data_IF_466512808275
#
_entry.id   IF_466512808275
#
_cell.length_a   1.000
_cell.length_b   1.000
_cell.length_c   1.000
_cell.angle_alpha   90.00
_cell.angle_beta   90.00
_cell.angle_gamma   90.00
#
_symmetry.space_group_name_H-M   'P 1'
#
loop_
_entity.id
_entity.type
_entity.pdbx_description
1 polymer ?
#
# COMPACT_ATOMS: atom_id res chain seq x y z
N UNK A 1 -4.18 14.17 26.83
CA UNK A 1 -4.54 13.80 25.20
C UNK A 1 -5.31 12.63 25.67
N UNK A 2 -7.22 12.47 25.04
CA UNK A 2 -7.09 11.39 24.57
C UNK A 2 -7.12 9.58 24.87
N UNK A 3 -7.75 8.95 25.88
CA UNK A 3 -7.50 7.64 25.63
C UNK A 3 -8.45 6.97 25.18
N UNK A 4 -8.84 5.80 24.52
CA UNK A 4 -9.17 5.06 24.12
C UNK A 4 -9.81 3.72 24.69
N UNK A 5 -10.98 2.99 25.10
CA UNK A 5 -11.04 1.92 24.94
C UNK A 5 -10.54 0.93 23.80
N UNK A 6 -10.47 0.01 23.67
CA UNK A 6 -9.91 -1.25 22.58
C UNK A 6 -10.26 -2.46 23.16
N UNK A 7 -10.80 -2.97 21.86
CA UNK A 7 -10.95 -4.95 22.16
C UNK A 7 -11.20 -5.61 20.97
N UNK A 8 -10.50 -6.75 20.42
CA UNK A 8 -10.83 -7.51 19.11
C UNK A 8 -11.54 -9.06 19.42
N UNK A 9 -11.73 -9.66 18.79
CA UNK A 9 -12.00 -11.01 18.80
C UNK A 9 -11.26 -11.97 17.66
N UNK A 10 -11.37 -13.21 18.41
CA UNK A 10 -10.13 -13.94 17.86
C UNK A 10 -11.53 -15.25 17.35
N UNK A 11 -10.96 -16.08 16.52
CA UNK A 11 -11.70 -17.40 15.81
C UNK A 11 -11.20 -18.75 16.54
N UNK A 12 -11.71 -19.41 17.28
CA UNK A 12 -11.09 -20.74 18.11
C UNK A 12 -12.40 -21.66 18.32
N UNK A 13 -12.17 -23.10 17.99
CA UNK A 13 -12.42 -24.15 18.45
C UNK A 13 -12.03 -24.73 20.13
N UNK A 14 -11.16 -23.68 20.51
CA UNK A 14 -10.33 -24.21 22.02
C UNK A 14 -10.90 -23.86 22.98
N UNK A 15 -11.27 -23.76 24.15
CA UNK A 15 -11.82 -23.37 24.90
C UNK A 15 -10.56 -22.22 25.52
N UNK A 16 -12.00 -20.67 25.90
CA UNK A 16 -11.35 -19.63 26.04
C UNK A 16 -10.05 -19.79 26.89
N UNK A 17 -10.17 -19.91 27.93
CA UNK A 17 -9.72 -20.56 29.26
C UNK A 17 -8.02 -20.98 29.15
N UNK A 18 -8.19 -21.82 27.83
CA UNK A 18 -6.86 -22.25 27.03
C UNK A 18 -5.75 -21.81 26.26
N UNK A 19 -6.40 -20.41 25.94
CA UNK A 19 -5.90 -19.46 25.21
C UNK A 19 -4.91 -18.01 26.02
N UNK A 20 -4.20 -17.77 25.53
CA UNK A 20 -3.72 -16.54 25.88
C UNK A 20 -3.84 -15.79 24.58
N UNK A 21 -3.52 -14.25 24.63
CA UNK A 21 -2.50 -13.60 23.86
C UNK A 21 -1.87 -12.38 24.16
N UNK A 22 -0.96 -12.26 22.83
CA UNK A 22 -0.49 -10.83 22.90
C UNK A 22 -0.97 -9.74 22.16
N UNK A 23 -1.52 -8.44 22.50
CA UNK A 23 -2.04 -7.57 21.36
C UNK A 23 -0.94 -6.17 21.33
N UNK A 24 -0.64 -5.91 20.41
CA UNK A 24 -0.29 -4.90 20.08
C UNK A 24 -0.81 -4.18 19.33
N UNK A 25 -0.86 -2.64 19.17
CA UNK A 25 -1.66 -1.81 18.43
C UNK A 25 -0.60 -0.85 17.87
N UNK A 26 0.24 -0.35 16.78
CA UNK A 26 0.91 0.86 16.72
C UNK A 26 0.71 1.24 15.08
N UNK A 27 1.75 2.20 14.86
CA UNK A 27 2.26 2.62 13.84
C UNK A 27 3.48 3.02 13.25
N UNK A 28 4.28 2.63 12.64
CA UNK A 28 5.15 3.33 11.87
C UNK A 28 5.86 4.69 11.25
N UNK A 29 6.62 5.27 11.91
CA UNK A 29 6.37 6.70 11.21
C UNK A 29 7.62 6.45 10.10
N UNK A 30 7.58 7.76 9.32
CA UNK A 30 8.45 8.18 7.96
C UNK A 30 9.62 7.43 8.28
N UNK A 31 10.84 7.48 9.77
CA UNK A 31 11.41 7.14 10.02
C UNK A 31 12.01 6.01 10.74
N UNK A 32 10.71 5.04 10.00
CA UNK A 32 10.71 3.55 11.32
C UNK A 32 10.78 3.92 12.90
N UNK A 33 10.15 4.63 13.17
CA UNK A 33 10.00 4.34 14.88
C UNK A 33 8.73 3.75 14.76
N UNK A 34 8.05 3.09 15.65
CA UNK A 34 7.24 2.53 15.87
C UNK A 34 6.52 3.79 17.38
N UNK A 35 5.66 4.22 16.74
CA UNK A 35 4.31 4.78 18.10
C UNK A 35 3.84 3.29 18.33
N UNK A 36 3.29 2.93 19.91
CA UNK A 36 2.99 2.41 20.29
C UNK A 36 1.64 2.66 21.10
N UNK A 37 0.82 2.20 20.44
CA UNK A 37 -0.45 2.72 21.24
C UNK A 37 -1.07 2.01 22.59
N UNK A 38 -0.61 0.29 22.02
CA UNK A 38 -1.20 -0.60 23.10
C UNK A 38 -0.59 -1.69 23.14
N UNK A 39 0.27 -2.38 24.23
CA UNK A 39 1.16 -3.34 24.34
C UNK A 39 0.45 -4.13 25.15
N UNK A 40 0.39 -5.58 25.41
CA UNK A 40 -0.74 -6.17 26.32
C UNK A 40 0.06 -7.63 25.87
N UNK A 41 0.56 -7.95 26.74
CA UNK A 41 1.42 -9.02 26.89
C UNK A 41 0.88 -10.50 27.65
N UNK A 42 0.20 -11.73 26.96
CA UNK A 42 -0.30 -12.73 27.93
C UNK A 42 -1.69 -12.85 28.40
N UNK A 43 -2.24 -11.73 27.91
CA UNK A 43 -3.88 -11.81 28.55
C UNK A 43 -4.58 -13.34 28.20
N UNK A 44 -5.46 -13.16 29.21
CA UNK A 44 -6.58 -13.92 29.04
C UNK A 44 -7.49 -13.52 28.33
N UNK A 45 -8.02 -14.31 26.95
CA UNK A 45 -9.35 -14.48 26.76
C UNK A 45 -10.68 -14.42 27.34
N UNK A 46 -11.70 -13.45 27.25
CA UNK A 46 -13.06 -13.72 27.85
C UNK A 46 -13.73 -14.87 26.78
N UNK A 47 -14.59 -15.50 27.68
CA UNK A 47 -15.38 -16.70 27.49
C UNK A 47 -16.27 -16.81 26.21
N UNK A 48 -16.13 -15.66 25.18
CA UNK A 48 -17.07 -15.62 24.32
C UNK A 48 -15.94 -15.29 22.80
N UNK A 49 -14.38 -15.56 23.17
CA UNK A 49 -13.15 -14.63 22.69
C UNK A 49 -12.88 -13.71 22.03
N UNK A 50 -13.36 -12.70 22.84
CA UNK A 50 -12.95 -11.51 22.78
C UNK A 50 -12.14 -11.41 24.05
N UNK A 51 -10.84 -10.36 23.38
CA UNK A 51 -9.42 -9.75 23.98
C UNK A 51 -10.41 -9.21 25.14
N UNK A 52 -9.75 -8.79 26.68
CA UNK A 52 -9.84 -7.56 27.45
C UNK A 52 -10.66 -6.08 26.44
N UNK A 53 -11.03 -5.80 27.67
CA UNK A 53 -11.10 -3.95 27.39
C UNK A 53 -9.82 -3.01 27.28
N UNK A 54 -9.00 -2.89 26.65
CA UNK A 54 -7.97 -2.23 26.78
C UNK A 54 -7.81 -0.45 27.02
N UNK A 55 -7.32 -0.08 27.99
CA UNK A 55 -7.35 1.59 27.24
C UNK A 55 -5.76 1.63 26.84
N UNK A 56 -6.13 2.19 26.26
CA UNK A 56 -5.01 2.85 25.13
C UNK A 56 -4.19 3.88 25.69
N UNK A 57 -2.84 4.05 25.41
CA UNK A 57 -2.28 5.47 26.10
C UNK A 57 -2.49 6.11 25.18
N UNK A 58 -2.30 7.72 25.76
CA UNK A 58 -2.93 8.86 25.47
C UNK A 58 -2.01 9.26 24.33
N UNK A 59 -3.18 10.04 23.17
CA UNK A 59 -2.32 9.75 21.68
C UNK A 59 -3.20 10.94 21.54
N UNK A 60 -2.92 11.86 20.37
CA UNK A 60 -3.22 13.49 19.80
C UNK A 60 -4.36 12.89 18.21
N UNK A 61 -3.70 11.67 17.81
CA UNK A 61 -4.14 11.20 16.26
C UNK A 61 -5.89 11.70 15.63
N UNK A 62 -6.18 11.87 14.96
CA UNK A 62 -7.40 12.08 14.83
C UNK A 62 -7.73 10.38 14.67
N UNK A 63 -9.24 10.24 14.48
CA UNK A 63 -9.71 9.02 14.46
C UNK A 63 -9.56 8.26 12.90
N UNK A 64 -9.40 8.66 11.71
CA UNK A 64 -9.02 8.39 10.69
C UNK A 64 -7.59 7.55 10.26
N UNK A 65 -6.44 8.78 11.56
CA UNK A 65 -4.63 7.77 11.68
C UNK A 65 -5.06 5.86 11.70
N UNK A 66 -4.83 5.41 10.97
CA UNK A 66 -4.14 3.82 10.65
C UNK A 66 -3.11 3.57 11.34
N UNK A 67 -3.45 2.44 11.72
CA UNK A 67 -2.52 1.62 13.07
C UNK A 67 -2.79 0.20 12.51
N UNK A 68 -1.53 -0.45 13.09
CA UNK A 68 -1.45 -2.04 12.69
C UNK A 68 -1.74 -2.42 13.99
N UNK A 69 -2.90 -3.80 13.81
CA UNK A 69 -3.21 -4.37 15.00
C UNK A 69 -2.20 -5.76 14.95
N UNK A 70 -1.62 -5.90 15.56
CA UNK A 70 -1.18 -7.57 15.54
C UNK A 70 -1.28 -8.40 17.14
N UNK A 71 -1.26 -9.76 16.81
CA UNK A 71 -1.98 -10.81 17.78
C UNK A 71 -1.25 -11.81 17.27
N UNK A 72 -0.60 -12.51 18.95
CA UNK A 72 0.02 -13.50 18.80
C UNK A 72 -1.00 -14.45 19.88
N UNK A 73 -1.29 -15.92 19.46
CA UNK A 73 -2.25 -16.49 19.98
C UNK A 73 -1.19 -17.82 20.92
N UNK A 74 -1.49 -17.65 22.41
CA UNK A 74 -0.60 -19.11 23.20
C UNK A 74 -1.67 -20.04 23.38
N UNK A 75 -1.01 -21.41 23.31
CA UNK A 75 -1.88 -22.57 23.71
C UNK A 75 -1.43 -22.61 25.02
N UNK A 76 -2.61 -22.83 26.34
CA UNK A 76 -1.93 -23.59 27.87
C UNK A 76 -2.18 -24.70 27.62
N UNK A 77 -1.08 -25.55 27.64
CA UNK A 77 -1.14 -27.13 28.00
C UNK A 77 -0.47 -26.95 29.87
N UNK A 78 -0.94 -27.60 30.65
CA UNK A 78 -0.95 -28.11 31.95
C UNK A 78 -0.20 -26.68 32.54
N UNK A 79 1.09 -26.82 32.65
CA UNK A 79 2.12 -25.39 33.10
C UNK A 79 2.72 -25.11 31.79
N UNK A 80 2.63 -25.58 30.90
CA UNK A 80 3.26 -25.23 29.59
C UNK A 80 2.43 -23.95 28.81
N UNK A 81 3.24 -22.93 28.18
CA UNK A 81 2.46 -22.16 27.25
C UNK A 81 3.05 -21.94 26.20
N UNK A 82 3.11 -22.82 24.59
CA UNK A 82 2.98 -23.00 23.35
C UNK A 82 2.52 -21.84 22.49
N UNK A 83 3.07 -21.20 21.87
CA UNK A 83 2.87 -20.11 20.88
C UNK A 83 2.40 -20.99 19.87
N UNK A 84 1.33 -20.25 19.56
CA UNK A 84 -0.02 -21.40 18.63
C UNK A 84 -0.03 -20.87 17.24
N UNK A 85 0.59 -19.85 16.97
CA UNK A 85 0.59 -19.08 15.39
C UNK A 85 1.92 -19.19 14.89
N UNK A 86 2.92 -19.80 14.11
CA UNK A 86 3.94 -18.93 13.23
C UNK A 86 4.65 -18.23 12.96
N UNK A 87 4.09 -16.88 13.12
CA UNK A 87 4.24 -15.34 13.02
C UNK A 87 2.59 -14.97 13.80
N UNK A 88 3.33 -13.43 13.79
CA UNK A 88 1.71 -12.56 14.45
C UNK A 88 0.44 -12.39 12.98
N UNK A 89 -0.57 -12.34 13.57
CA UNK A 89 -1.50 -11.94 13.00
C UNK A 89 -1.14 -10.55 12.61
N UNK A 90 -1.35 -9.99 11.39
CA UNK A 90 -1.64 -8.56 11.19
C UNK A 90 -2.64 -7.76 10.73
N UNK A 91 -3.10 -6.70 10.72
CA UNK A 91 -4.03 -6.34 9.74
C UNK A 91 -4.12 -4.99 10.27
N UNK A 92 -4.37 -3.94 8.97
CA UNK A 92 -4.84 -2.57 9.36
C UNK A 92 -5.80 -1.94 10.04
N UNK A 93 -6.10 -1.31 10.56
CA UNK A 93 -7.78 -0.38 11.36
C UNK A 93 -7.35 0.79 11.48
N UNK A 94 -8.47 1.89 11.19
CA UNK A 94 -8.52 2.74 11.68
C UNK A 94 -8.20 3.17 12.89
N UNK A 95 -7.85 4.33 13.48
CA UNK A 95 -8.29 4.55 15.23
C UNK A 95 -9.68 4.67 15.67
N UNK A 96 -10.52 5.50 14.73
CA UNK A 96 -12.06 5.45 14.98
C UNK A 96 -12.88 3.57 14.52
N UNK A 97 -12.47 2.89 13.81
CA UNK A 97 -12.52 1.25 13.72
C UNK A 97 -12.07 0.77 15.19
N UNK A 98 -10.92 0.42 15.45
CA UNK A 98 -10.29 0.54 17.18
C UNK A 98 -11.20 0.49 17.88
N UNK A 99 -11.82 2.19 18.09
CA UNK A 99 -12.32 2.34 19.02
C UNK A 99 -13.70 1.90 18.98
N UNK A 100 -14.45 1.74 17.60
CA UNK A 100 -15.95 1.49 17.54
C UNK A 100 -16.03 0.18 17.84
N UNK A 101 -15.21 -0.74 18.37
CA UNK A 101 -15.20 -2.51 18.16
C UNK A 101 -15.19 -3.12 17.20
N UNK A 102 -14.19 -2.25 15.40
CA UNK A 102 -14.69 -3.07 14.22
C UNK A 102 -13.44 -3.79 13.81
N UNK A 103 -12.56 -3.90 14.74
CA UNK A 103 -11.46 -4.81 14.84
C UNK A 103 -11.83 -6.20 15.06
N UNK A 104 -12.35 -6.76 13.90
CA UNK A 104 -12.84 -8.05 13.85
C UNK A 104 -13.79 -8.17 12.18
N UNK A 105 -13.85 -9.36 11.52
CA UNK A 105 -14.02 -9.38 10.32
C UNK A 105 -15.51 -10.75 10.32
N UNK A 106 -16.40 -10.93 10.06
CA UNK A 106 -17.01 -12.56 9.34
C UNK A 106 -16.59 -13.30 8.48
N UNK A 107 -15.15 -13.03 8.27
CA UNK A 107 -14.59 -13.33 7.48
C UNK A 107 -13.91 -14.18 8.15
N UNK A 108 -13.84 -15.59 8.47
CA UNK A 108 -12.97 -16.52 9.19
C UNK A 108 -11.21 -16.05 8.90
N UNK A 109 -10.72 -15.85 7.75
CA UNK A 109 -9.52 -16.03 7.14
C UNK A 109 -8.66 -14.10 7.68
N UNK A 110 -9.79 -13.65 7.43
CA UNK A 110 -9.35 -12.02 7.87
C UNK A 110 -9.08 -11.68 9.73
N UNK A 111 -9.23 -13.13 10.44
CA UNK A 111 -8.94 -12.42 11.88
C UNK A 111 -7.84 -13.31 12.49
N UNK A 112 -7.14 -13.21 13.71
CA UNK A 112 -6.59 -14.28 14.80
C UNK A 112 -7.35 -15.53 14.67
N UNK A 113 -6.96 -16.47 14.49
CA UNK A 113 -7.49 -17.74 14.37
C UNK A 113 -6.67 -18.48 14.79
N UNK A 114 -7.06 -19.54 15.97
CA UNK A 114 -6.57 -21.02 16.42
C UNK A 114 -7.09 -21.90 16.11
N UNK A 115 -7.22 -23.42 15.94
CA UNK A 115 -7.64 -24.31 15.94
C UNK A 115 -7.01 -25.66 15.93
N UNK A 116 -7.87 -26.73 17.32
CA UNK A 116 -7.28 -28.09 16.87
C UNK A 116 -8.07 -28.71 16.96
N UNK A 117 -7.61 -30.15 15.91
CA UNK A 117 -8.97 -30.76 16.12
C UNK A 117 -8.16 -31.99 17.13
N UNK A 118 -9.59 -32.76 17.56
CA UNK A 118 -9.49 -33.76 18.76
C UNK A 118 -9.69 -35.50 18.10
N UNK A 119 -9.88 -34.90 16.94
CA UNK A 119 -10.13 -36.46 16.27
C UNK A 119 -8.99 -37.72 16.10
N UNK A 120 -8.87 -38.54 17.18
CA UNK A 120 -8.16 -39.27 16.85
C UNK A 120 -7.97 -40.38 15.25
N UNK A 121 -6.93 -39.81 14.77
CA UNK A 121 -7.74 -40.94 13.48
C UNK A 121 -7.78 -42.85 13.87
N UNK A 122 -8.77 -43.11 13.59
CA UNK A 122 -9.11 -44.14 13.74
C UNK A 122 -9.71 -45.16 12.38
N UNK A 123 -8.82 -45.98 12.23
CA UNK A 123 -9.45 -46.68 10.82
C UNK A 123 -11.05 -47.07 11.41
N UNK A 124 -11.52 -46.75 9.81
CA UNK A 124 -13.01 -46.80 10.09
C UNK A 124 -13.24 -48.01 9.47
N UNK A 125 -12.63 -48.71 8.98
CA UNK A 125 -12.59 -50.40 8.92
C UNK A 125 -11.82 -51.55 8.69
N UNK A 126 -11.82 -52.73 8.81
CA UNK A 126 -10.52 -53.66 8.73
C UNK A 126 -10.83 -53.35 6.87
N UNK A 127 -9.68 -52.70 6.74
CA UNK A 127 -9.53 -52.49 5.10
C UNK A 127 -8.48 -51.21 5.22
N UNK A 128 -8.43 -51.07 3.22
CA UNK A 128 -7.48 -49.42 2.76
C UNK A 128 -8.53 -48.27 4.03
N UNK A 129 -7.65 -47.68 4.88
CA UNK A 129 -7.95 -46.56 5.39
C UNK A 129 -7.56 -45.41 4.14
N UNK A 130 -7.21 -45.89 3.48
CA UNK A 130 -6.23 -44.72 2.42
C UNK A 130 -7.37 -43.14 2.87
N UNK A 131 -7.32 -41.96 3.67
CA UNK A 131 -8.14 -40.76 2.61
C UNK A 131 -7.30 -40.12 2.06
N UNK A 132 -7.48 -40.08 0.84
CA UNK A 132 -7.25 -38.63 0.08
C UNK A 132 -7.47 -37.26 0.23
N UNK A 133 -6.95 -37.31 1.35
CA UNK A 133 -6.77 -35.95 1.71
C UNK A 133 -6.71 -34.54 0.43
N UNK A 134 -7.41 -34.10 0.02
CA UNK A 134 -7.47 -32.85 -0.96
C UNK A 134 -6.66 -31.40 -0.16
N UNK A 135 -5.67 -31.39 -0.10
CA UNK A 135 -5.05 -29.93 0.26
C UNK A 135 -5.46 -29.13 -0.74
N UNK A 136 -6.63 -28.49 -0.75
CA UNK A 136 -6.45 -27.55 -1.80
C UNK A 136 -5.95 -25.99 -1.31
N UNK A 137 -4.63 -25.81 -1.66
CA UNK A 137 -4.09 -24.93 -1.82
C UNK A 137 -4.90 -23.79 -2.52
N UNK A 138 -6.10 -22.39 -2.29
CA UNK A 138 -5.92 -21.75 -3.02
C UNK A 138 -4.94 -21.49 -3.93
N UNK A 139 -5.80 -20.86 -5.22
CA UNK A 139 -4.82 -20.60 -6.74
C UNK A 139 -4.31 -19.11 -5.65
N UNK A 140 -2.90 -18.86 -6.25
CA UNK A 140 -2.62 -17.49 -6.14
C UNK A 140 -3.11 -16.74 -6.92
N UNK A 141 -3.36 -15.38 -6.14
CA UNK A 141 -4.43 -14.18 -6.74
C UNK A 141 -4.30 -13.56 -7.74
N UNK A 142 -2.85 -13.60 -8.29
CA UNK A 142 -2.04 -13.41 -9.47
C UNK A 142 -1.06 -13.77 -9.98
N UNK A 143 -1.47 -14.19 -11.50
CA UNK A 143 -0.93 -15.35 -11.89
C UNK A 143 -0.58 -14.34 -13.50
N UNK A 144 0.46 -14.05 -14.12
CA UNK A 144 0.72 -13.68 -15.44
C UNK A 144 0.68 -14.71 -16.22
N UNK A 145 -0.37 -14.91 -17.59
CA UNK A 145 -0.42 -15.93 -18.24
C UNK A 145 0.25 -16.58 -18.95
N UNK A 146 1.30 -15.51 -19.45
CA UNK A 146 2.86 -16.14 -20.26
C UNK A 146 3.76 -16.44 -19.33
N UNK A 147 3.34 -16.28 -18.09
CA UNK A 147 4.71 -16.79 -16.79
C UNK A 147 3.86 -17.11 -15.85
N UNK A 148 3.11 -18.20 -15.52
CA UNK A 148 2.25 -19.06 -14.81
C UNK A 148 3.57 -19.13 -13.82
N UNK A 149 2.61 -19.84 -12.45
CA UNK A 149 3.15 -20.50 -11.35
C UNK A 149 4.28 -21.64 -11.94
N UNK A 150 5.58 -21.35 -11.21
CA UNK A 150 6.87 -22.08 -11.24
C UNK A 150 6.92 -21.68 -12.87
N UNK A 151 7.20 -21.08 -13.41
CA UNK A 151 7.79 -20.09 -14.88
C UNK A 151 8.75 -19.85 -14.01
N UNK A 152 10.10 -19.75 -14.74
CA UNK A 152 11.70 -19.24 -13.77
C UNK A 152 11.23 -17.62 -13.92
N UNK A 153 10.32 -17.00 -14.26
CA UNK A 153 10.36 -15.80 -14.94
C UNK A 153 9.03 -14.94 -14.14
N UNK A 154 8.22 -15.75 -13.94
CA UNK A 154 7.09 -15.76 -12.84
C UNK A 154 7.28 -14.15 -12.18
N UNK A 155 6.74 -13.34 -12.30
CA UNK A 155 7.19 -11.80 -11.93
C UNK A 155 6.18 -11.74 -10.88
N UNK A 156 5.34 -13.01 -9.98
CA UNK A 156 4.42 -12.67 -8.45
C UNK A 156 4.98 -14.10 -7.90
N UNK A 157 6.27 -14.20 -8.58
CA UNK A 157 6.74 -15.42 -7.43
C UNK A 157 7.06 -15.13 -5.72
N UNK A 158 6.96 -15.54 -4.86
CA UNK A 158 6.58 -15.47 -3.76
C UNK A 158 8.03 -14.49 -3.12
N UNK A 159 9.02 -15.72 -3.29
CA UNK A 159 10.94 -14.74 -2.87
C UNK A 159 10.75 -13.27 -3.57
N UNK A 160 10.35 -13.10 -4.41
CA UNK A 160 10.75 -11.78 -5.61
C UNK A 160 10.11 -11.24 -4.91
N UNK A 161 8.50 -11.16 -4.76
CA UNK A 161 7.61 -10.01 -4.00
C UNK A 161 8.28 -9.91 -3.18
N UNK A 162 8.84 -10.74 -2.07
CA UNK A 162 9.30 -10.36 -0.50
C UNK A 162 10.46 -9.24 -0.86
N UNK A 163 11.24 -9.75 -1.57
CA UNK A 163 12.47 -8.81 -1.96
C UNK A 163 12.37 -7.62 -2.13
N UNK A 164 11.39 -7.51 -3.14
CA UNK A 164 11.06 -6.42 -3.62
C UNK A 164 10.32 -5.61 -2.42
N UNK A 165 9.42 -6.05 -1.95
CA UNK A 165 8.75 -5.27 -0.57
C UNK A 165 10.62 -4.57 0.43
N UNK A 166 11.22 -5.63 0.60
CA UNK A 166 12.41 -4.90 1.34
C UNK A 166 12.90 -4.09 0.80
N UNK A 167 13.17 -3.89 -0.65
CA UNK A 167 13.63 -3.10 -1.53
C UNK A 167 13.07 -1.88 -1.06
N UNK A 168 11.66 -1.72 -1.24
CA UNK A 168 11.07 -0.45 -0.97
C UNK A 168 10.48 0.09 0.94
N UNK A 169 11.00 -0.90 1.61
CA UNK A 169 11.14 -0.70 2.96
C UNK A 169 12.53 -0.21 3.32
N UNK A 170 13.57 -0.34 2.79
CA UNK A 170 14.77 0.43 2.91
C UNK A 170 14.73 1.59 1.95
N UNK A 171 14.16 1.59 1.16
CA UNK A 171 13.90 2.82 0.19
C UNK A 171 15.21 3.14 -0.71
N UNK A 172 15.86 1.60 -0.99
CA UNK A 172 16.44 1.63 -1.97
C UNK A 172 15.78 1.28 -3.33
N UNK A 173 14.73 0.96 -3.29
CA UNK A 173 14.01 1.37 -4.25
C UNK A 173 12.69 2.01 -4.65
N UNK A 174 11.84 2.48 -5.57
CA UNK A 174 11.17 2.94 -5.22
C UNK A 174 9.60 3.10 -6.24
N UNK A 175 8.09 2.97 -6.21
CA UNK A 175 7.35 1.93 -6.85
C UNK A 175 8.37 2.40 -8.63
N UNK A 176 8.11 2.15 -9.52
CA UNK A 176 8.18 2.21 -11.10
C UNK A 176 6.89 1.89 -12.24
N UNK A 177 6.39 2.75 -12.86
CA UNK A 177 5.36 2.61 -13.24
C UNK A 177 6.12 1.64 -14.67
N UNK A 178 7.40 1.49 -14.93
CA UNK A 178 8.21 1.73 -15.99
C UNK A 178 7.48 2.24 -17.39
N UNK A 179 7.18 1.45 -18.46
CA UNK A 179 6.47 2.44 -19.60
C UNK A 179 5.12 2.09 -19.46
N UNK A 180 4.43 1.91 -18.27
CA UNK A 180 2.95 2.04 -18.18
C UNK A 180 2.18 3.14 -18.28
N UNK A 181 1.03 3.77 -18.36
CA UNK A 181 0.23 4.95 -17.93
C UNK A 181 -0.12 4.88 -16.25
N UNK A 182 0.76 4.51 -15.39
CA UNK A 182 0.31 4.36 -14.06
C UNK A 182 0.87 5.59 -12.98
N UNK A 183 0.97 6.76 -13.64
CA UNK A 183 1.97 7.66 -13.03
C UNK A 183 1.16 8.20 -11.74
N UNK A 184 -0.21 8.15 -12.11
CA UNK A 184 -1.15 8.68 -10.71
C UNK A 184 -0.95 7.21 -9.27
N UNK A 185 -1.34 6.33 -9.68
CA UNK A 185 -0.90 5.28 -8.73
C UNK A 185 0.44 4.97 -8.11
N UNK A 186 1.75 5.05 -9.03
CA UNK A 186 3.24 5.37 -8.71
C UNK A 186 3.07 6.83 -7.86
N UNK A 187 2.59 7.94 -7.86
CA UNK A 187 2.66 8.76 -7.01
C UNK A 187 1.77 8.93 -5.41
N UNK A 188 0.49 7.89 -5.37
CA UNK A 188 0.03 7.39 -4.61
C UNK A 188 0.89 6.77 -3.87
N UNK A 189 1.76 5.56 -3.96
CA UNK A 189 2.32 4.49 -3.19
C UNK A 189 4.01 4.99 -2.93
N UNK A 190 4.05 5.87 -3.87
CA UNK A 190 5.71 6.74 -3.30
C UNK A 190 5.26 7.19 -2.60
N UNK A 191 4.44 8.35 -2.24
CA UNK A 191 4.27 9.15 -1.30
C UNK A 191 3.52 8.12 0.36
N UNK A 192 2.70 7.64 0.25
CA UNK A 192 2.68 5.96 1.03
C UNK A 192 3.78 5.42 1.18
N UNK A 193 4.84 5.28 0.78
CA UNK A 193 6.27 4.32 0.94
C UNK A 193 6.92 5.24 2.03
N UNK A 194 6.64 6.23 1.49
CA UNK A 194 7.77 7.55 1.88
C UNK A 194 7.37 7.57 3.30
N UNK A 195 5.83 8.10 3.53
CA UNK A 195 5.37 8.67 5.56
C UNK A 195 4.96 6.84 5.84
N UNK A 196 4.65 6.11 5.03
CA UNK A 196 4.34 5.07 6.23
C UNK A 196 4.85 3.57 5.37
N UNK A 197 5.65 3.14 5.43
CA UNK A 197 6.34 1.96 4.89
C UNK A 197 5.69 0.74 5.29
N UNK A 198 5.16 1.12 6.65
CA UNK A 198 4.41 -0.33 7.21
C UNK A 198 3.03 -0.53 6.43
N UNK A 199 2.24 0.52 6.25
CA UNK A 199 1.24 0.16 5.31
C UNK A 199 1.16 0.47 4.23
N UNK A 200 2.11 0.50 3.24
CA UNK A 200 2.92 0.02 2.17
C UNK A 200 3.01 -1.49 2.13
N UNK A 201 3.50 -1.94 3.00
CA UNK A 201 4.09 -3.22 3.16
C UNK A 201 3.08 -4.58 3.54
N UNK A 202 2.17 -3.81 4.43
CA UNK A 202 0.74 -4.47 4.86
C UNK A 202 -0.31 -4.62 3.21
N UNK A 203 -0.36 -3.45 2.68
CA UNK A 203 -1.38 -3.42 1.45
C UNK A 203 -0.31 -4.10 0.32
N UNK A 204 0.66 -4.49 -0.22
CA UNK A 204 1.48 -4.92 -0.94
C UNK A 204 1.22 -6.63 -0.47
N UNK A 205 1.55 -7.48 0.74
CA UNK A 205 1.24 -8.68 1.50
C UNK A 205 -0.03 -8.96 1.10
N UNK A 206 -0.98 -7.97 1.31
CA UNK A 206 -2.72 -8.30 1.53
C UNK A 206 -3.21 -8.66 -0.17
N UNK A 207 -2.74 -7.57 -1.06
CA UNK A 207 -2.75 -7.70 -2.05
C UNK A 207 -2.17 -9.10 -2.42
N UNK A 208 -0.59 -9.51 -2.72
CA UNK A 208 -0.68 -10.88 -3.04
C UNK A 208 -1.15 -12.35 -2.63
N UNK A 209 -1.63 -11.96 -1.32
CA UNK A 209 -2.05 -13.08 -0.62
C UNK A 209 -3.62 -13.25 -0.61
N UNK A 210 -4.34 -12.32 -0.60
CA UNK A 210 -6.09 -11.65 -0.96
C UNK A 210 -6.67 -11.29 -1.89
N UNK A 211 -5.66 -10.75 -3.08
CA UNK A 211 -6.56 -10.28 -4.20
C UNK A 211 -6.73 -8.76 -4.08
N UNK A 212 -6.58 -8.46 -2.56
CA UNK A 212 -7.07 -7.03 -2.39
C UNK A 212 -7.00 -6.68 -1.30
N UNK A 213 -7.15 -4.99 -0.49
CA UNK A 213 -6.33 -4.54 0.69
C UNK A 213 -7.12 -3.45 1.15
N UNK A 214 -7.34 -2.78 2.18
CA UNK A 214 -7.77 -1.49 2.72
C UNK A 214 -7.16 -0.57 3.20
N UNK A 215 -6.62 0.53 2.68
CA UNK A 215 -5.64 1.76 3.47
C UNK A 215 -6.49 2.88 3.59
N UNK A 216 -6.99 2.64 5.38
CA UNK A 216 -7.58 3.86 5.54
C UNK A 216 -9.65 3.49 4.98
N UNK A 217 -9.76 4.45 4.22
CA UNK A 217 -11.07 3.70 3.46
C UNK A 217 -10.97 3.58 2.12
N UNK A 218 -9.92 3.59 1.36
CA UNK A 218 -9.49 3.00 0.14
C UNK A 218 -9.62 1.88 0.18
N UNK A 219 -10.39 1.46 -0.65
CA UNK A 219 -10.37 0.04 -0.70
C UNK A 219 -10.27 -0.44 -2.34
N UNK A 220 -9.20 -1.79 -2.43
CA UNK A 220 -8.27 -2.07 -3.89
C UNK A 220 -8.51 -3.01 -3.33
N UNK A 221 -9.55 -3.47 -5.00
CA UNK A 221 -9.59 -4.91 -5.39
C UNK A 221 -10.11 -5.02 -6.75
N UNK A 222 -9.06 -5.10 -7.48
CA UNK A 222 -8.72 -5.70 -8.89
C UNK A 222 -10.11 -6.48 -9.36
N UNK A 223 -10.14 -6.24 -10.46
CA UNK A 223 -11.05 -7.49 -11.62
C UNK A 223 -10.26 -8.67 -12.11
N UNK A 224 -10.59 -9.78 -12.50
CA UNK A 224 -9.89 -10.59 -12.58
C UNK A 224 -8.30 -10.65 -13.59
N UNK A 225 -8.85 -9.97 -14.80
CA UNK A 225 -8.21 -9.57 -15.99
C UNK A 225 -6.68 -8.68 -14.94
N UNK A 226 -6.90 -8.01 -14.63
CA UNK A 226 -5.44 -7.33 -13.57
C UNK A 226 -4.89 -8.49 -12.76
N UNK A 227 -5.39 -9.30 -12.12
CA UNK A 227 -4.72 -10.45 -11.39
C UNK A 227 -4.57 -11.45 -12.23
N UNK A 228 -5.45 -11.89 -13.33
CA UNK A 228 -4.47 -12.37 -14.53
C UNK A 228 -4.11 -11.82 -16.28
N UNK A 229 -3.10 -10.90 -15.45
CA UNK A 229 -2.29 -9.91 -16.58
C UNK A 229 -2.11 -10.45 -18.10
N UNK A 230 -2.21 -10.13 -19.21
CA UNK A 230 -1.71 -10.56 -20.60
C UNK A 230 -0.64 -9.57 -20.90
N UNK A 231 0.76 -10.12 -21.75
CA UNK A 231 1.40 -9.61 -22.18
C UNK A 231 2.73 -9.50 -21.26
N UNK A 232 4.13 -9.36 -21.83
CA UNK A 232 5.44 -9.68 -21.55
C UNK A 232 5.90 -8.69 -20.43
N UNK A 233 6.12 -9.23 -19.51
CA UNK A 233 6.64 -8.45 -18.08
C UNK A 233 8.04 -7.58 -18.45
N UNK A 234 8.60 -9.32 -19.84
CA UNK A 234 9.94 -8.70 -19.90
C UNK A 234 10.32 -8.25 -21.23
N UNK A 235 11.54 -7.65 -21.38
CA UNK A 235 11.77 -7.43 -22.64
C UNK A 235 13.80 -7.35 -22.61
N UNK A 236 14.02 -7.34 -23.98
CA UNK A 236 16.08 -7.50 -24.19
C UNK A 236 16.34 -6.88 -22.93
N UNK A 237 15.75 -5.79 -22.25
CA UNK A 237 16.55 -4.96 -21.51
C UNK A 237 16.07 -5.23 -19.51
N UNK A 238 15.51 -6.21 -19.72
CA UNK A 238 14.99 -6.33 -18.18
C UNK A 238 13.34 -6.83 -17.99
N UNK A 239 12.87 -6.70 -17.01
CA UNK A 239 11.60 -6.54 -16.28
C UNK A 239 11.03 -4.99 -17.12
N UNK A 240 9.99 -5.00 -17.68
CA UNK A 240 9.31 -3.94 -18.26
C UNK A 240 8.54 -3.09 -16.80
N UNK A 241 7.98 -3.89 -15.86
CA UNK A 241 7.39 -3.60 -14.85
C UNK A 241 7.43 -5.09 -13.42
N UNK A 242 7.74 -4.77 -12.59
CA UNK A 242 7.85 -4.99 -11.85
C UNK A 242 6.78 -6.26 -11.10
N UNK A 243 6.92 -6.84 -10.30
CA UNK A 243 5.49 -7.80 -9.71
C UNK A 243 4.83 -7.23 -8.73
N UNK A 244 5.35 -6.79 -8.24
CA UNK A 244 5.10 -6.03 -7.01
C UNK A 244 4.50 -4.42 -7.54
N UNK A 245 4.98 -4.03 -8.51
CA UNK A 245 4.35 -2.54 -8.91
C UNK A 245 3.34 -2.75 -10.19
N UNK A 246 3.11 -3.79 -10.31
CA UNK A 246 2.26 -4.64 -11.44
C UNK A 246 1.26 -4.48 -10.28
N UNK A 247 1.20 -5.18 -9.22
CA UNK A 247 0.28 -5.62 -7.99
C UNK A 247 -0.08 -4.78 -7.36
N UNK A 248 0.50 -3.76 -7.18
CA UNK A 248 0.05 -2.12 -6.44
C UNK A 248 -0.65 -1.39 -7.62
N UNK A 249 -0.28 -0.84 -8.43
CA UNK A 249 0.21 0.64 -9.00
C UNK A 249 -1.45 -0.48 -10.29
N UNK A 250 -1.10 -1.23 -10.67
CA UNK A 250 -2.43 -1.38 -11.81
C UNK A 250 -3.64 -1.91 -11.27
N UNK A 251 -3.78 -2.41 -9.85
CA UNK A 251 -4.99 -2.43 -9.03
C UNK A 251 -5.45 -1.38 -8.27
N UNK A 252 -4.72 -0.52 -8.02
CA UNK A 252 -5.28 0.59 -7.54
C UNK A 252 -6.12 1.26 -8.97
N UNK A 253 -5.56 1.13 -10.26
CA UNK A 253 -6.12 1.71 -11.50
C UNK A 253 -7.08 1.14 -11.76
N UNK A 254 -7.15 -0.33 -11.45
CA UNK A 254 -8.13 -1.21 -12.04
C UNK A 254 -9.63 -1.05 -11.05
N UNK A 255 -9.03 -0.93 -10.13
CA UNK A 255 -10.07 -0.73 -8.62
C UNK A 255 -11.14 -0.13 -8.53
N UNK A 256 -10.98 0.89 -9.17
CA UNK A 256 -11.55 2.26 -9.60
C UNK A 256 -12.85 2.10 -10.74
N UNK A 257 -12.73 1.15 -11.57
CA UNK A 257 -13.40 1.20 -12.85
C UNK A 257 -13.52 2.50 -13.88
N UNK A 258 -12.10 2.87 -13.77
CA UNK A 258 -11.97 4.08 -14.99
C UNK A 258 -12.58 3.02 -16.47
N UNK A 259 -12.94 3.96 -17.20
CA UNK A 259 -13.68 3.18 -18.75
C UNK A 259 -12.78 3.05 -19.61
N UNK A 260 -11.36 1.92 -18.94
CA UNK A 260 -10.90 1.11 -19.53
C UNK A 260 -10.39 -0.03 -18.53
N UNK A 261 -10.59 -0.81 -19.08
CA UNK A 261 -9.95 -2.10 -18.27
C UNK A 261 -9.10 -2.10 -18.23
N UNK A 262 -7.92 -1.93 -17.28
CA UNK A 262 -6.53 -2.34 -17.62
C UNK A 262 -5.54 -3.96 -17.76
N UNK A 263 -6.03 -4.49 -18.88
CA UNK A 263 -5.93 -6.02 -18.75
C UNK A 263 -4.54 -6.26 -19.30
N UNK A 264 -3.95 -5.19 -20.14
CA UNK A 264 -2.42 -5.17 -20.63
C UNK A 264 -1.54 -4.42 -19.95
N UNK A 265 -0.11 -4.78 -20.81
CA UNK A 265 0.90 -4.10 -20.61
C UNK A 265 1.29 -2.71 -20.85
N UNK A 266 0.51 -2.36 -22.06
CA UNK A 266 0.78 -1.43 -23.23
C UNK A 266 0.05 -0.08 -23.54
N UNK A 267 -1.00 0.30 -22.44
CA UNK A 267 -2.13 1.40 -22.64
C UNK A 267 -1.48 1.99 -22.69
N UNK A 268 -0.98 3.20 -23.45
CA UNK A 268 -0.35 4.34 -23.21
C UNK A 268 -0.25 6.14 -23.56
N UNK A 269 -1.93 5.94 -24.01
CA UNK A 269 -1.93 7.41 -24.72
C UNK A 269 -3.58 8.05 -23.89
N UNK A 270 -4.70 7.09 -23.30
CA UNK A 270 -6.00 7.82 -22.29
C UNK A 270 -5.91 7.77 -21.16
N UNK A 271 -4.52 7.58 -20.70
CA UNK A 271 -4.77 6.94 -19.58
C UNK A 271 -4.06 7.82 -17.79
N UNK A 272 -4.76 8.85 -18.18
CA UNK A 272 -3.53 9.55 -17.22
C UNK A 272 -5.22 9.80 -15.79
N UNK A 273 -5.10 9.56 -14.57
CA UNK A 273 -5.26 9.83 -13.93
C UNK A 273 -6.29 11.27 -13.41
N UNK A 274 -7.50 11.84 -13.13
CA UNK A 274 -7.67 12.84 -13.12
C UNK A 274 -7.51 13.25 -11.66
N UNK A 275 -7.20 14.53 -11.63
CA UNK A 275 -6.89 15.16 -9.92
C UNK A 275 -7.54 14.45 -9.06
N UNK A 276 -9.20 14.35 -9.42
CA UNK A 276 -10.16 14.37 -8.41
C UNK A 276 -10.09 12.62 -7.49
N UNK A 277 -9.52 12.13 -8.76
CA UNK A 277 -9.20 10.54 -8.91
C UNK A 277 -7.96 10.60 -7.74
N UNK A 278 -7.10 10.83 -7.70
CA UNK A 278 -5.62 11.33 -7.50
C UNK A 278 -6.16 11.51 -5.94
N UNK A 279 -6.82 12.75 -5.64
CA UNK A 279 -7.43 13.39 -4.27
C UNK A 279 -7.99 12.45 -3.74
N UNK A 280 -8.81 11.87 -4.31
CA UNK A 280 -9.70 10.72 -3.38
C UNK A 280 -9.01 9.48 -3.15
N UNK A 281 -8.11 9.27 -3.80
CA UNK A 281 -7.56 8.02 -3.16
C UNK A 281 -6.41 8.53 -1.62
N UNK A 282 -6.08 9.60 -1.81
CA UNK A 282 -4.80 10.43 -0.75
C UNK A 282 -6.08 11.24 0.49
N UNK A 283 -7.10 11.04 0.13
CA UNK A 283 -7.91 11.17 1.35
C UNK A 283 -8.56 10.14 2.02
N UNK A 284 -9.58 9.22 0.72
CA UNK A 284 -9.59 7.60 1.76
C UNK A 284 -8.47 6.91 2.22
N UNK A 285 -7.20 7.30 1.67
CA UNK A 285 -5.97 6.50 2.61
C UNK A 285 -6.04 7.01 3.95
N UNK A 286 -6.03 8.40 3.96
CA UNK A 286 -5.82 9.25 5.49
C UNK A 286 -5.52 10.60 5.24
N UNK A 287 -4.76 11.16 4.25
CA UNK A 287 -3.98 12.42 3.83
C UNK A 287 -5.09 13.36 3.97
N UNK A 288 -4.83 14.23 4.39
CA UNK A 288 -5.29 15.64 4.49
C UNK A 288 -5.23 17.07 3.33
N UNK A 289 -5.84 16.44 2.74
CA UNK A 289 -5.69 17.87 1.18
C UNK A 289 -5.39 19.12 2.26
N UNK A 290 -4.65 20.03 2.09
CA UNK A 290 -4.25 21.55 2.37
C UNK A 290 -4.66 22.18 1.18
N UNK A 291 -3.96 22.22 -0.21
CA UNK A 291 -4.60 22.81 -1.26
C UNK A 291 -4.40 22.43 -2.22
N UNK A 292 -4.90 23.34 -3.67
CA UNK A 292 -4.49 22.70 -4.29
C UNK A 292 -5.06 23.67 -6.00
N UNK A 293 -4.12 23.86 -6.56
CA UNK A 293 -4.32 24.72 -7.87
C UNK A 293 -4.75 23.92 -9.33
N UNK A 294 -4.98 22.60 -9.81
CA UNK A 294 -4.85 22.17 -10.46
C UNK A 294 -5.95 22.29 -11.32
N UNK A 295 -5.78 23.05 -12.79
CA UNK A 295 -6.85 23.95 -13.52
C UNK A 295 -6.53 23.79 -14.96
N UNK A 296 -7.24 24.34 -15.59
CA UNK A 296 -6.89 24.68 -16.87
C UNK A 296 -5.95 25.00 -17.40
N UNK A 297 -5.74 26.25 -16.70
CA UNK A 297 -4.10 26.78 -17.06
C UNK A 297 -2.80 26.74 -16.70
N UNK A 298 -2.29 27.35 -17.05
CA UNK A 298 -0.75 26.82 -16.30
C UNK A 298 -0.75 27.60 -15.09
N UNK A 299 0.44 27.44 -14.18
CA UNK A 299 0.88 27.81 -12.80
C UNK A 299 1.33 29.44 -13.30
N UNK A 300 1.26 30.26 -12.71
CA UNK A 300 2.16 31.59 -12.38
C UNK A 300 3.38 31.47 -11.38
N UNK A 301 3.83 32.48 -11.39
CA UNK A 301 5.31 32.70 -10.66
C UNK A 301 4.60 32.37 -8.98
N UNK A 302 3.46 32.96 -8.47
CA UNK A 302 2.83 32.84 -7.68
C UNK A 302 2.48 31.62 -7.04
N UNK A 303 1.84 30.85 -8.07
CA UNK A 303 1.66 29.56 -8.16
C UNK A 303 2.82 28.58 -7.50
N UNK A 304 3.91 28.95 -8.31
CA UNK A 304 5.10 28.54 -7.79
C UNK A 304 5.27 28.50 -6.79
N UNK A 305 5.62 29.70 -6.06
CA UNK A 305 6.03 30.28 -4.57
C UNK A 305 5.23 29.53 -3.27
N UNK A 306 3.86 29.42 -4.23
CA UNK A 306 2.94 28.68 -3.03
C UNK A 306 3.48 27.56 -3.26
N UNK A 307 3.50 26.46 -4.19
CA UNK A 307 3.50 25.55 -4.05
C UNK A 307 5.52 25.18 -3.23
N UNK A 308 6.32 25.49 -3.50
CA UNK A 308 7.63 25.70 -3.04
C UNK A 308 7.80 25.83 -1.42
N UNK A 309 6.84 26.76 -0.60
CA UNK A 309 6.48 26.80 0.53
C UNK A 309 5.89 25.79 1.12
N UNK A 310 4.81 25.12 0.35
CA UNK A 310 4.46 24.05 1.35
C UNK A 310 5.24 22.42 1.06
N UNK A 311 6.40 22.76 -0.64
CA UNK A 311 7.21 21.64 -0.20
C UNK A 311 8.63 21.72 0.86
N UNK A 312 9.05 23.35 1.57
CA UNK A 312 9.69 23.48 2.14
C UNK A 312 9.47 22.90 3.43
N UNK A 313 8.02 22.91 4.20
CA UNK A 313 7.75 22.67 5.18
C UNK A 313 7.44 21.02 5.52
N UNK A 314 7.41 20.25 4.29
CA UNK A 314 7.84 18.53 4.18
C UNK A 314 6.43 18.14 3.68
N UNK A 315 5.69 19.14 3.36
CA UNK A 315 4.28 18.93 2.75
C UNK A 315 4.50 17.56 1.44
N UNK A 316 3.93 16.54 1.07
CA UNK A 316 3.69 16.17 -0.42
C UNK A 316 2.93 16.78 -1.80
N UNK A 317 3.83 17.55 -2.29
CA UNK A 317 3.66 18.36 -3.61
C UNK A 317 3.26 17.49 -4.87
N UNK A 318 2.37 16.79 -5.12
CA UNK A 318 2.03 16.50 -6.25
C UNK A 318 1.52 17.21 -7.48
N UNK A 319 1.87 17.16 -8.65
CA UNK A 319 1.88 18.14 -9.71
C UNK A 319 1.56 17.35 -11.26
N UNK A 320 0.39 18.05 -11.62
CA UNK A 320 0.35 17.96 -13.47
C UNK A 320 1.31 18.64 -13.75
N UNK A 321 2.09 17.79 -14.86
CA UNK A 321 3.04 18.51 -15.49
C UNK A 321 2.72 17.81 -17.36
N UNK A 322 3.35 18.98 -18.12
CA UNK A 322 3.99 18.11 -19.30
C UNK A 322 5.12 17.38 -19.35
N UNK A 323 5.12 15.83 -19.84
CA UNK A 323 5.94 15.11 -19.84
C UNK A 323 7.57 15.50 -20.56
N UNK A 324 7.18 16.25 -21.51
CA UNK A 324 8.29 17.36 -21.99
C UNK A 324 8.89 18.09 -21.51
N UNK A 325 9.13 18.92 -20.37
CA UNK A 325 9.59 19.01 -19.19
C UNK A 325 10.64 17.63 -18.74
N UNK A 326 10.34 17.24 -18.88
CA UNK A 326 11.71 15.78 -17.99
C UNK A 326 12.36 15.03 -19.27
N UNK A 327 13.66 15.01 -18.62
CA UNK A 327 14.99 14.32 -19.47
C UNK A 327 14.47 13.15 -20.37
N UNK A 328 13.79 12.04 -19.58
CA UNK A 328 13.79 11.20 -20.24
C UNK A 328 11.70 10.89 -20.56
N UNK A 329 10.97 11.97 -21.21
CA UNK A 329 10.19 12.42 -21.75
C UNK A 329 10.05 12.83 -22.71
N UNK A 330 9.26 12.86 -23.48
CA UNK A 330 8.89 13.51 -25.15
C UNK A 330 10.23 14.27 -24.94
N UNK A 331 10.90 14.46 -26.39
CA UNK A 331 11.61 15.15 -26.27
C UNK A 331 11.24 16.24 -27.36
N UNK A 332 10.10 16.09 -28.20
CA UNK A 332 9.29 17.60 -28.42
C UNK A 332 7.77 17.22 -28.88
N UNK A 333 6.48 18.49 -28.79
CA UNK A 333 5.22 18.10 -28.85
C UNK A 333 4.57 19.10 -28.35
N UNK A 334 3.70 18.94 -28.86
CA UNK A 334 2.30 19.78 -27.74
C UNK A 334 2.19 19.72 -26.52
N UNK A 335 2.25 20.96 -25.73
CA UNK A 335 2.41 20.58 -23.93
C UNK A 335 1.47 20.73 -23.79
N UNK A 336 0.79 19.73 -23.03
CA UNK A 336 -0.59 19.44 -22.33
C UNK A 336 0.11 18.59 -21.33
N UNK A 337 -1.24 18.22 -20.12
CA UNK A 337 -1.48 17.95 -18.77
C UNK A 337 -1.00 16.10 -19.35
N UNK A 338 0.56 15.72 -19.46
CA UNK A 338 0.40 14.43 -19.50
C UNK A 338 0.96 13.37 -18.33
N UNK A 339 1.77 14.39 -16.98
CA UNK A 339 2.04 13.28 -16.48
C UNK A 339 2.20 13.54 -14.91
N UNK A 340 2.15 12.66 -13.68
CA UNK A 340 1.88 13.08 -12.41
C UNK A 340 3.51 13.15 -11.91
N UNK A 341 3.77 14.26 -11.25
CA UNK A 341 5.38 14.04 -10.42
C UNK A 341 5.65 14.08 -8.79
N UNK A 342 6.12 13.46 -8.39
CA UNK A 342 5.93 14.01 -6.83
C UNK A 342 6.85 15.06 -6.43
N UNK A 343 6.85 16.58 -5.82
CA UNK A 343 8.46 16.81 -5.26
C UNK A 343 9.22 16.42 -4.20
N UNK A 344 10.71 16.11 -4.47
CA UNK A 344 11.50 15.69 -3.52
C UNK A 344 11.93 16.73 -3.06
N UNK A 345 11.94 18.21 -2.77
CA UNK A 345 12.51 19.39 -2.31
C UNK A 345 11.55 20.58 -3.15
N UNK A 346 12.70 21.61 -3.02
CA UNK A 346 12.17 22.84 -3.62
C UNK A 346 12.64 22.98 -5.11
N UNK A 347 11.80 23.48 -5.42
CA UNK A 347 11.90 24.42 -7.51
C UNK A 347 12.81 25.32 -6.82
N UNK A 348 14.55 25.36 -7.91
CA UNK A 348 15.30 26.15 -7.39
C UNK A 348 15.60 26.89 -9.27
N UNK A 349 16.00 28.19 -8.96
CA UNK A 349 16.73 28.70 -10.10
C UNK A 349 18.02 28.87 -9.96
N UNK A 350 18.86 28.56 -10.87
CA UNK A 350 20.49 28.10 -10.52
C UNK A 350 21.38 28.87 -12.16
N UNK A 351 21.88 29.58 -12.43
CA UNK A 351 22.72 30.03 -14.10
C UNK A 351 21.55 30.06 -14.44
N UNK A 352 20.26 30.81 -14.49
CA UNK A 352 18.93 30.80 -15.42
C UNK A 352 18.52 29.43 -15.78
N UNK A 353 18.99 28.18 -15.03
CA UNK A 353 18.11 26.87 -15.15
C UNK A 353 17.38 26.58 -13.89
N UNK A 354 16.43 25.82 -14.34
CA UNK A 354 15.24 25.45 -13.01
C UNK A 354 15.69 24.44 -12.81
N UNK A 355 15.81 23.76 -11.58
CA UNK A 355 16.07 22.14 -10.62
C UNK A 355 15.13 22.16 -9.56
N UNK A 356 14.61 20.90 -9.65
CA UNK A 356 13.63 20.19 -9.02
C UNK A 356 14.52 18.86 -8.37
N UNK A 357 14.72 18.30 -7.98
CA UNK A 357 14.81 16.93 -7.66
C UNK A 357 12.81 16.31 -7.24
N UNK A 358 13.06 15.36 -8.36
CA UNK A 358 11.28 14.96 -8.09
C UNK A 358 11.78 13.49 -8.53
N UNK A 359 10.37 12.87 -7.41
CA UNK A 359 10.34 11.74 -7.96
C UNK A 359 9.49 11.04 -9.65
N UNK A 360 9.59 10.41 -10.56
CA UNK A 360 9.23 10.12 -11.70
C UNK A 360 9.66 8.80 -12.24
N UNK A 361 8.81 8.10 -12.80
CA UNK A 361 9.28 6.32 -13.60
C UNK A 361 10.16 5.86 -12.60
N UNK A 362 10.17 5.48 -11.78
CA UNK A 362 10.89 4.61 -10.22
C UNK A 362 12.00 5.20 -10.52
N UNK A 363 12.27 6.58 -10.11
CA UNK A 363 14.10 6.97 -9.78
C UNK A 363 13.27 8.55 -8.96
N UNK A 364 14.16 9.09 -8.12
CA UNK A 364 14.14 10.10 -7.68
C UNK A 364 15.26 10.53 -7.29
N UNK A 365 15.61 11.84 -8.46
CA UNK A 365 16.83 12.50 -8.85
C UNK A 365 16.19 14.04 -9.30
N UNK A 366 17.56 14.94 -10.11
CA UNK A 366 16.97 15.98 -10.66
C UNK A 366 17.08 15.28 -12.32
N UNK A 367 15.10 15.29 -12.61
CA UNK A 367 15.03 14.59 -13.57
C UNK A 367 14.55 15.66 -14.54
N UNK A 368 14.16 17.10 -14.36
CA UNK A 368 14.19 18.60 -15.39
C UNK A 368 15.08 18.70 -16.55
N UNK A 369 14.92 18.83 -17.47
CA UNK A 369 15.75 19.57 -19.14
C UNK A 369 16.48 19.94 -18.88
N UNK A 370 18.15 19.89 -18.94
CA UNK A 370 19.00 21.12 -18.51
C UNK A 370 18.34 22.10 -19.67
N UNK A 371 19.43 23.60 -18.65
CA UNK A 371 18.91 24.75 -19.99
C UNK A 371 17.14 24.83 -19.80
N UNK A 372 16.29 24.42 -18.91
CA UNK A 372 14.83 24.76 -18.99
C UNK A 372 14.53 26.24 -18.09
N UNK A 373 14.44 27.25 -18.70
CA UNK A 373 13.98 28.32 -18.19
C UNK A 373 12.78 28.57 -17.06
N UNK A 374 12.67 29.25 -16.15
CA UNK A 374 11.76 29.45 -14.83
C UNK A 374 10.46 29.53 -15.91
N UNK A 375 10.25 30.36 -16.88
CA UNK A 375 8.91 30.61 -18.08
C UNK A 375 8.64 29.62 -18.67
N UNK A 376 9.36 28.66 -19.53
CA UNK A 376 9.45 27.45 -20.06
C UNK A 376 9.22 25.91 -19.06
N UNK A 377 9.27 26.29 -17.91
CA UNK A 377 8.88 25.39 -16.56
C UNK A 377 7.86 26.18 -16.24
N UNK A 378 7.48 27.05 -15.88
CA UNK A 378 5.85 27.34 -16.02
C UNK A 378 4.70 26.95 -16.90
N UNK A 379 4.88 27.29 -18.31
CA UNK A 379 4.56 27.14 -19.17
C UNK A 379 3.83 25.46 -19.65
N UNK A 380 4.25 24.73 -18.45
CA UNK A 380 4.69 22.97 -17.93
C UNK A 380 4.04 22.52 -17.11
N UNK A 381 3.71 23.61 -16.39
CA UNK A 381 3.07 23.12 -14.95
C UNK A 381 1.54 23.15 -14.99
N UNK A 382 0.93 22.89 -14.40
CA UNK A 382 -0.55 22.59 -15.09
C UNK A 382 -1.30 22.69 -13.68
N UNK A 383 -0.61 23.02 -12.24
CA UNK A 383 -0.80 23.12 -10.36
C UNK A 383 -0.20 21.54 -10.35
N UNK A 384 -1.00 21.80 -8.88
CA UNK A 384 -0.89 20.54 -7.82
C UNK A 384 -1.91 20.68 -6.88
N UNK A 385 -1.57 19.53 -6.44
CA UNK A 385 -2.57 18.67 -5.30
C UNK A 385 -1.61 18.97 -4.11
N UNK A 386 -1.46 19.51 -2.79
CA UNK A 386 -0.89 19.12 -1.37
C UNK A 386 -1.48 18.71 -0.53
N UNK A 387 -0.64 17.91 0.21
CA UNK A 387 -1.05 16.90 1.45
C UNK A 387 -0.54 17.11 2.81
N UNK A 388 -0.62 17.19 3.70
CA UNK A 388 -0.08 16.87 4.87
C UNK A 388 0.52 15.22 4.40
N UNK A 389 1.61 15.41 5.13
CA UNK A 389 2.64 13.68 5.07
C UNK A 389 1.57 13.07 6.24
N UNK A 390 1.05 11.33 5.59
CA UNK A 390 0.21 10.52 6.54
C UNK A 390 1.30 10.68 8.08
N UNK A 391 0.12 10.68 9.17
CA UNK A 391 0.44 10.45 10.33
C UNK A 391 0.45 8.95 10.50
#
# INVERSE_FOLDING_TARGET
>A
MPTYTVYTKIESNVPAEKLLYDLIIYRQDAAGNHHVLLDVAQAQLQSNYETEKHITQEIDDDLSVTYIMQIILYRKHGSNIIQALQAPFKKMYTLGELVAGKAYSDKKRENACYFESTIETKPVSEGDNTVELKITIPERMFIAEEYPIGHPDDPFEKSKIESEIQGRLSKTTVPDQGGASLCGPAAFFYCLQMDRPDIYEQAARELWEHGKTKIGQLEIKPGDGCRHPKGSFYNQYGARISGLDWLTLASLRDSENIIFSYDEVDDQVAGITMWEMLTEWFEKAGYEKVFSNVGLSHCNMNDLMTLNDYASQGYKVITLISDTMLGRGRSNGVKYKSHWIVWNGVVKENKQQVELELFSWGDTYQQIKSNTTMDSFLNQLFGGVVFKPLK
#
